data_IF_263999006943
#
_entry.id   IF_263999006943
#
_cell.length_a   1.000
_cell.length_b   1.000
_cell.length_c   1.000
_cell.angle_alpha   90.00
_cell.angle_beta   90.00
_cell.angle_gamma   90.00
#
_symmetry.space_group_name_H-M   'P 1'
#
loop_
_entity.id
_entity.type
_entity.pdbx_description
1 polymer ?
#
# COMPACT_ATOMS: atom_id res chain seq x y z
N UNK A 1 -7.16 -0.20 16.48
CA UNK A 1 -6.71 -0.79 15.20
C UNK A 1 -5.20 0.02 14.59
N UNK A 2 -5.23 1.50 14.31
CA UNK A 2 -4.17 1.82 13.49
C UNK A 2 -3.13 1.36 14.57
N UNK A 3 -2.84 1.79 15.53
CA UNK A 3 -1.26 1.17 16.04
C UNK A 3 -0.95 -0.43 15.75
N UNK A 4 -2.22 -1.18 15.58
CA UNK A 4 -2.04 -2.55 14.96
C UNK A 4 -1.56 -3.04 13.57
N UNK A 5 -1.78 -2.04 12.97
CA UNK A 5 -1.48 -1.99 11.75
C UNK A 5 -0.41 -1.14 11.43
N UNK A 6 -0.02 -0.25 12.24
CA UNK A 6 1.57 0.10 11.85
C UNK A 6 3.03 -0.49 12.59
N UNK A 7 2.31 -1.28 13.99
CA UNK A 7 3.11 -2.30 14.54
C UNK A 7 3.39 -3.56 13.67
N UNK A 8 2.31 -3.95 12.44
CA UNK A 8 2.56 -5.34 11.50
C UNK A 8 3.34 -4.86 10.00
N UNK A 9 2.43 -2.74 10.18
CA UNK A 9 3.32 -2.64 8.87
C UNK A 9 4.95 -2.59 8.99
N UNK A 10 5.75 -2.13 10.32
CA UNK A 10 6.81 -1.98 10.47
C UNK A 10 7.67 -3.49 10.83
N UNK A 11 7.16 -4.40 11.63
CA UNK A 11 7.42 -5.82 11.57
C UNK A 11 7.86 -6.45 9.72
N UNK A 12 6.61 -5.99 8.90
CA UNK A 12 6.56 -6.46 7.84
C UNK A 12 7.84 -5.47 7.20
N UNK A 13 8.04 -4.67 7.30
CA UNK A 13 9.26 -3.60 6.33
C UNK A 13 10.80 -4.58 7.14
N UNK A 14 10.23 -4.73 8.39
CA UNK A 14 11.75 -5.13 9.13
C UNK A 14 12.67 -6.13 8.50
N UNK A 15 11.74 -7.58 8.29
CA UNK A 15 11.31 -8.36 7.19
C UNK A 15 12.04 -8.56 6.36
N UNK A 16 11.69 -7.63 5.45
CA UNK A 16 11.42 -6.99 3.66
C UNK A 16 13.28 -6.59 3.96
N UNK A 17 13.16 -5.89 4.67
CA UNK A 17 14.51 -5.55 4.70
C UNK A 17 15.95 -6.30 4.91
N UNK A 18 15.27 -7.27 6.09
CA UNK A 18 16.50 -8.14 6.71
C UNK A 18 16.69 -8.95 5.26
N UNK A 19 15.97 -9.49 4.91
CA UNK A 19 15.83 -10.81 4.19
C UNK A 19 16.50 -10.38 2.41
N UNK A 20 16.23 -9.12 2.45
CA UNK A 20 16.74 -8.74 1.09
C UNK A 20 17.79 -7.78 1.22
N UNK A 21 18.25 -7.71 2.42
CA UNK A 21 19.76 -6.76 2.45
C UNK A 21 20.93 -8.00 2.45
N UNK A 22 20.65 -9.30 3.32
CA UNK A 22 20.89 -10.16 3.45
C UNK A 22 21.38 -10.91 2.25
N UNK A 23 20.70 -10.77 1.47
CA UNK A 23 21.09 -11.91 0.15
C UNK A 23 21.76 -10.84 -1.18
N UNK A 24 21.25 -9.47 -1.47
CA UNK A 24 21.76 -8.56 -2.31
C UNK A 24 21.80 -7.10 -2.30
N UNK A 25 22.35 -6.64 -0.61
CA UNK A 25 22.64 -5.60 -0.04
C UNK A 25 21.38 -4.81 -0.35
N UNK A 26 21.63 -3.21 -0.29
CA UNK A 26 20.45 -2.31 -0.52
C UNK A 26 19.86 -2.54 -2.04
N UNK A 27 18.10 -2.58 -1.77
CA UNK A 27 17.38 -1.93 -2.87
C UNK A 27 17.96 -0.94 -3.81
N UNK A 28 18.08 -1.32 -5.03
CA UNK A 28 18.11 0.16 -5.83
C UNK A 28 16.91 0.46 -6.60
N UNK A 29 16.71 1.23 -7.15
CA UNK A 29 15.79 2.05 -8.33
C UNK A 29 16.21 3.32 -9.02
N UNK A 30 15.64 3.02 -9.74
CA UNK A 30 16.10 4.29 -10.83
C UNK A 30 15.80 5.75 -10.78
N UNK A 31 16.88 6.73 -10.45
CA UNK A 31 16.99 7.81 -9.97
C UNK A 31 16.49 9.11 -11.52
N UNK A 32 15.53 9.61 -11.09
CA UNK A 32 14.59 10.76 -11.59
C UNK A 32 14.93 11.97 -10.41
N UNK A 33 15.53 13.13 -10.81
CA UNK A 33 15.30 14.51 -10.50
C UNK A 33 14.09 15.33 -10.15
N UNK A 34 13.28 14.62 -10.66
CA UNK A 34 12.05 15.39 -10.94
C UNK A 34 10.92 14.88 -9.53
N UNK A 35 11.72 13.54 -9.29
CA UNK A 35 10.83 12.73 -8.83
C UNK A 35 11.42 12.06 -6.86
N UNK A 36 11.59 12.60 -6.67
CA UNK A 36 12.52 12.56 -5.48
C UNK A 36 11.52 11.67 -4.13
N UNK A 37 12.48 11.49 -3.20
CA UNK A 37 11.67 10.49 -2.21
C UNK A 37 12.54 10.47 -0.99
N UNK A 38 11.95 10.75 0.23
CA UNK A 38 12.82 10.75 1.28
C UNK A 38 13.19 9.01 2.08
N UNK A 39 12.79 8.17 0.93
CA UNK A 39 12.99 6.83 0.74
C UNK A 39 14.43 6.79 0.32
N UNK A 40 15.44 7.77 -0.24
CA UNK A 40 16.68 7.73 -1.18
C UNK A 40 17.61 8.01 -0.32
N UNK A 41 18.48 6.77 -0.12
CA UNK A 41 19.49 6.74 0.76
C UNK A 41 21.41 7.27 -0.47
N UNK A 42 21.70 8.04 0.02
CA UNK A 42 23.13 8.17 -0.21
C UNK A 42 22.79 9.33 -2.18
N UNK A 43 23.83 9.34 -2.96
CA UNK A 43 24.01 9.85 -4.11
C UNK A 43 23.75 8.20 -5.08
N UNK A 44 23.22 9.11 -6.11
CA UNK A 44 22.83 8.23 -7.46
C UNK A 44 23.41 7.91 -7.78
N UNK A 45 23.97 6.52 -8.76
CA UNK A 45 24.87 6.27 -9.45
C UNK A 45 24.53 5.39 -10.33
N UNK A 46 25.19 6.11 -11.93
CA UNK A 46 24.58 4.99 -12.91
C UNK A 46 23.16 5.09 -13.25
N UNK A 47 22.55 5.99 -12.76
CA UNK A 47 21.23 6.68 -13.02
C UNK A 47 20.20 5.77 -12.12
N UNK A 48 21.07 4.79 -10.97
CA UNK A 48 20.17 4.23 -9.85
C UNK A 48 20.79 5.15 -8.37
N UNK A 49 19.59 4.40 -7.77
CA UNK A 49 20.06 5.15 -6.29
C UNK A 49 19.33 4.16 -5.08
N UNK A 50 20.04 3.85 -3.94
CA UNK A 50 19.82 2.94 -3.11
C UNK A 50 18.30 4.02 -2.31
N UNK A 51 17.45 2.88 -1.66
CA UNK A 51 16.74 3.17 -0.91
C UNK A 51 15.92 2.75 0.00
N UNK A 52 15.37 2.64 1.26
CA UNK A 52 14.70 2.03 2.13
C UNK A 52 13.60 2.65 2.64
N UNK A 53 12.11 2.01 2.95
CA UNK A 53 10.81 2.76 3.04
C UNK A 53 11.38 3.46 4.60
N UNK A 54 11.08 4.48 4.81
CA UNK A 54 10.89 5.96 5.44
C UNK A 54 9.83 6.36 6.00
N UNK A 55 9.92 6.07 7.43
CA UNK A 55 8.67 6.81 8.85
C UNK A 55 8.50 7.93 8.18
N UNK A 56 7.35 8.85 8.17
CA UNK A 56 6.99 10.03 7.78
C UNK A 56 7.45 11.05 9.63
N UNK A 57 7.86 11.69 9.34
CA UNK A 57 7.72 12.83 10.78
C UNK A 57 6.32 13.11 11.15
N UNK A 58 5.80 13.36 9.95
CA UNK A 58 4.20 13.40 10.20
C UNK A 58 3.00 12.62 9.52
N UNK A 59 2.07 12.45 9.99
CA UNK A 59 1.03 10.98 9.43
C UNK A 59 0.51 12.51 8.48
N UNK A 60 0.12 11.62 7.17
CA UNK A 60 -0.19 12.22 6.00
C UNK A 60 -1.83 12.34 6.33
N UNK A 61 -2.37 13.69 5.99
CA UNK A 61 -4.10 14.38 6.12
C UNK A 61 -4.71 13.48 5.10
N UNK A 62 -5.99 12.93 5.25
CA UNK A 62 -7.18 12.27 4.10
C UNK A 62 -8.52 13.17 4.67
N UNK A 63 -8.50 14.06 5.46
CA UNK A 63 -9.90 14.80 5.65
C UNK A 63 -10.59 15.17 4.10
N UNK A 64 -9.86 16.35 3.64
CA UNK A 64 -10.16 16.34 2.24
C UNK A 64 -10.86 15.61 1.40
N UNK A 65 -9.94 13.96 1.26
CA UNK A 65 -10.41 12.97 0.48
C UNK A 65 -11.87 12.57 1.30
N UNK A 66 -12.32 12.52 2.34
CA UNK A 66 -12.97 11.67 3.40
C UNK A 66 -13.90 12.97 2.94
N UNK A 67 -14.11 14.47 3.38
CA UNK A 67 -15.05 15.36 2.91
C UNK A 67 -15.45 15.30 1.24
N UNK A 68 -14.86 15.20 0.65
CA UNK A 68 -14.85 15.25 -0.75
C UNK A 68 -16.20 13.90 -1.36
N UNK A 69 -15.87 12.85 -0.70
CA UNK A 69 -16.41 11.20 -1.19
C UNK A 69 -17.80 11.46 0.06
N UNK A 70 -17.38 12.38 1.13
CA UNK A 70 -18.85 11.92 2.09
C UNK A 70 -18.74 10.94 2.85
N UNK A 71 -17.39 10.56 3.32
CA UNK A 71 -17.17 9.24 3.21
C UNK A 71 -16.38 9.00 4.59
N UNK A 72 -16.54 8.29 5.38
CA UNK A 72 -15.48 8.41 6.62
C UNK A 72 -14.80 6.83 5.85
N UNK A 73 -13.26 7.56 5.92
CA UNK A 73 -12.46 5.89 5.48
C UNK A 73 -11.84 5.40 6.71
N UNK A 74 -11.87 4.02 6.58
CA UNK A 74 -11.56 3.25 7.42
C UNK A 74 -9.94 3.42 8.04
N UNK A 75 -10.09 3.52 9.36
CA UNK A 75 -8.78 3.47 10.25
C UNK A 75 -7.36 3.03 9.82
N UNK A 76 -7.69 1.81 9.28
CA UNK A 76 -6.77 0.92 9.09
C UNK A 76 -6.01 1.24 7.18
N UNK A 77 -7.06 1.93 6.65
CA UNK A 77 -6.31 2.30 4.97
C UNK A 77 -5.43 3.92 5.53
N UNK A 78 -6.02 4.70 6.60
CA UNK A 78 -5.48 6.23 6.84
C UNK A 78 -4.19 5.53 7.22
N UNK A 79 -3.81 4.52 8.21
CA UNK A 79 -3.06 3.84 9.00
C UNK A 79 -1.57 3.57 8.09
N UNK A 80 -1.93 2.98 7.09
CA UNK A 80 -1.13 1.86 5.77
C UNK A 80 -0.44 3.29 5.05
N UNK A 81 -1.67 4.32 4.44
CA UNK A 81 -1.06 5.29 3.50
C UNK A 81 -0.55 6.30 4.12
N UNK A 82 -0.73 6.74 5.61
CA UNK A 82 -0.39 7.91 6.13
C UNK A 82 1.02 7.83 6.92
N UNK A 83 1.67 6.69 6.44
CA UNK A 83 2.56 7.00 7.92
C UNK A 83 4.03 6.24 7.59
N UNK A 84 4.15 6.15 5.96
CA UNK A 84 5.28 5.56 5.19
C UNK A 84 5.29 6.22 4.34
N UNK A 85 6.28 6.31 3.71
CA UNK A 85 6.75 6.15 1.65
C UNK A 85 7.60 4.49 1.63
N UNK A 86 7.25 4.60 0.58
CA UNK A 86 8.27 3.74 0.43
C UNK A 86 7.33 2.78 -1.25
N UNK A 87 8.72 2.56 -2.06
CA UNK A 87 8.16 2.26 -3.21
C UNK A 87 7.36 0.81 -3.15
N UNK A 88 6.36 0.00 -4.26
CA UNK A 88 5.44 -0.77 -3.88
C UNK A 88 5.97 -2.06 -3.93
N UNK A 89 6.10 -3.01 -2.87
CA UNK A 89 6.26 -4.18 -2.69
C UNK A 89 5.82 -5.16 -2.76
N UNK A 90 6.77 -5.76 -3.65
CA UNK A 90 6.31 -7.73 -4.28
C UNK A 90 6.34 -8.78 -3.13
N UNK A 91 5.21 -9.51 -3.15
CA UNK A 91 5.35 -10.28 -1.49
C UNK A 91 4.21 -11.26 -2.39
N UNK A 92 4.15 -11.95 -1.37
CA UNK A 92 3.18 -13.27 -1.29
C UNK A 92 2.19 -13.29 -0.38
N UNK A 93 0.58 -13.68 -0.35
CA UNK A 93 0.11 -13.90 0.59
C UNK A 93 -1.01 -15.90 0.35
N UNK A 94 -0.30 -16.20 1.27
CA UNK A 94 -0.67 -17.65 0.76
C UNK A 94 -0.33 -18.33 -0.51
N UNK A 95 0.62 -18.05 -1.34
CA UNK A 95 1.07 -18.67 -2.90
C UNK A 95 0.27 -17.34 -3.42
N UNK A 96 -0.44 -16.52 -3.50
CA UNK A 96 -0.72 -15.38 -4.38
C UNK A 96 -0.01 -14.46 -4.35
N UNK A 97 0.82 -13.61 -5.50
CA UNK A 97 1.86 -12.77 -5.70
C UNK A 97 1.26 -11.48 -5.91
N UNK A 98 1.26 -10.94 -5.04
CA UNK A 98 1.15 -9.23 -4.88
C UNK A 98 1.99 -8.35 -5.02
N UNK A 99 1.70 -7.08 -5.31
CA UNK A 99 2.42 -5.62 -4.96
C UNK A 99 1.82 -5.16 -4.34
N UNK A 100 1.73 -4.51 -2.96
CA UNK A 100 1.23 -3.85 -2.04
C UNK A 100 1.71 -2.24 -2.43
N UNK A 101 0.50 -1.78 -2.09
CA UNK A 101 0.76 -0.05 -2.70
C UNK A 101 0.82 0.47 -1.60
N UNK A 102 2.68 1.68 -1.50
CA UNK A 102 2.37 1.88 -0.51
C UNK A 102 3.16 3.86 -1.82
N UNK A 103 2.69 5.17 -0.91
CA UNK A 103 3.20 5.89 -1.58
C UNK A 103 4.91 6.28 -1.90
N UNK A 104 5.13 6.77 -2.52
CA UNK A 104 6.72 6.98 -3.07
C UNK A 104 7.13 8.48 -2.30
N UNK A 105 6.78 9.58 -2.46
CA UNK A 105 6.53 10.77 -1.56
C UNK A 105 5.39 11.47 -1.38
N UNK A 106 5.22 12.66 -1.40
CA UNK A 106 3.96 13.53 -1.14
C UNK A 106 3.16 13.59 -2.79
N UNK A 107 3.76 13.75 -3.34
CA UNK A 107 3.16 14.03 -5.02
C UNK A 107 2.54 12.44 -5.43
N UNK A 108 3.49 11.62 -5.16
CA UNK A 108 2.53 10.14 -5.69
C UNK A 108 1.71 10.07 -4.73
N UNK A 109 1.46 10.19 -3.01
CA UNK A 109 0.04 10.63 -2.31
C UNK A 109 -0.65 10.81 -2.86
N UNK A 110 -0.75 12.28 -2.94
CA UNK A 110 -1.66 12.89 -3.85
C UNK A 110 -2.48 12.49 -4.91
N UNK A 111 -1.82 11.56 -5.75
CA UNK A 111 -2.24 10.61 -6.86
C UNK A 111 -2.83 9.82 -6.52
N UNK A 112 -2.76 9.11 -5.22
CA UNK A 112 -3.15 7.42 -4.84
C UNK A 112 -4.15 8.21 -4.74
N UNK A 113 -4.44 9.37 -3.22
CA UNK A 113 -5.81 9.94 -3.47
C UNK A 113 -6.91 9.95 -4.35
N UNK A 114 -6.29 10.32 -5.15
CA UNK A 114 -6.78 10.95 -6.84
C UNK A 114 -7.71 9.89 -7.09
N UNK A 115 -6.63 8.36 -6.99
CA UNK A 115 -7.05 7.30 -7.75
C UNK A 115 -8.24 6.69 -6.69
N UNK A 116 -7.91 6.44 -5.53
CA UNK A 116 -8.93 5.84 -4.42
C UNK A 116 -9.87 6.75 -4.94
N UNK A 117 -10.31 8.18 -4.82
CA UNK A 117 -11.37 8.92 -4.96
C UNK A 117 -12.40 8.51 -6.58
N UNK A 118 -11.43 8.14 -7.45
CA UNK A 118 -11.91 7.47 -8.74
C UNK A 118 -12.70 6.11 -8.55
N UNK A 119 -11.74 5.53 -7.87
CA UNK A 119 -12.13 3.94 -7.67
C UNK A 119 -13.82 3.80 -6.42
N UNK A 120 -13.23 4.54 -5.45
CA UNK A 120 -15.05 4.81 -4.62
C UNK A 120 -15.79 5.28 -5.58
N UNK A 121 -16.07 6.76 -6.34
CA UNK A 121 -17.36 6.80 -7.04
C UNK A 121 -17.44 6.04 -7.76
N UNK A 122 -16.85 5.25 -8.74
CA UNK A 122 -17.21 4.39 -9.48
C UNK A 122 -17.58 3.07 -8.64
N UNK A 123 -17.27 2.59 -7.28
CA UNK A 123 -18.27 1.50 -6.55
C UNK A 123 -19.23 2.34 -6.34
N UNK A 124 -19.70 3.84 -5.92
CA UNK A 124 -20.70 4.14 -5.92
C UNK A 124 -22.04 4.11 -7.01
N UNK A 125 -21.22 4.49 -7.97
CA UNK A 125 -21.82 4.53 -9.42
C UNK A 125 -22.38 2.79 -9.61
N UNK A 126 -21.89 2.07 -9.79
CA UNK A 126 -22.13 0.52 -9.35
C UNK A 126 -22.92 -0.14 -8.43
N UNK A 127 -23.11 0.85 -7.19
CA UNK A 127 -24.12 0.59 -6.25
C UNK A 127 -23.15 -0.83 -5.17
N UNK A 128 -22.01 -0.88 -5.39
CA UNK A 128 -21.13 -1.70 -4.64
C UNK A 128 -20.49 -1.09 -3.61
N UNK A 129 -20.37 -1.94 -2.09
CA UNK A 129 -20.31 -1.29 -1.03
C UNK A 129 -18.74 -0.94 -0.85
N UNK A 130 -18.26 0.40 -0.59
CA UNK A 130 -17.01 1.01 -0.45
C UNK A 130 -15.70 0.13 -0.11
N UNK A 131 -14.44 0.06 -0.85
CA UNK A 131 -13.44 -1.12 -0.45
C UNK A 131 -11.97 0.10 -0.53
N UNK A 132 -11.18 0.14 -0.40
CA UNK A 132 -9.97 0.76 -0.74
C UNK A 132 -8.91 -0.12 -1.27
N UNK A 133 -8.49 0.05 -2.55
CA UNK A 133 -7.44 -1.00 -2.88
C UNK A 133 -6.14 -0.70 -2.13
N UNK A 134 -5.48 -1.98 -1.51
CA UNK A 134 -4.16 -1.62 -0.82
C UNK A 134 -3.00 -2.65 -2.08
N UNK A 135 -3.76 -3.21 -2.68
CA UNK A 135 -2.41 -4.22 -3.62
C UNK A 135 -3.15 -4.40 -4.74
N UNK A 136 -1.97 -4.80 -5.25
CA UNK A 136 -1.91 -5.53 -7.07
C UNK A 136 -1.88 -6.97 -7.14
N UNK A 137 -2.11 -7.41 -7.67
CA UNK A 137 -2.22 -8.84 -8.23
C UNK A 137 -1.60 -9.06 -10.02
N UNK A 138 -1.03 -10.08 -10.04
CA UNK A 138 -0.68 -10.33 -11.36
C UNK A 138 -1.81 -10.36 -12.48
N UNK A 139 -2.94 -10.47 -12.21
CA UNK A 139 -4.40 -10.35 -12.75
C UNK A 139 -5.15 -9.07 -12.41
N UNK A 140 -4.68 -7.89 -13.68
CA UNK A 140 -5.13 -6.62 -14.05
C UNK A 140 -6.83 -6.83 -13.44
N UNK A 141 -7.49 -7.80 -13.27
CA UNK A 141 -8.87 -7.81 -13.29
C UNK A 141 -9.84 -7.72 -11.59
N UNK A 142 -8.03 -8.12 -10.93
CA UNK A 142 -8.27 -8.34 -9.60
C UNK A 142 -7.33 -7.13 -8.64
N UNK A 143 -7.95 -6.67 -7.63
CA UNK A 143 -7.27 -6.14 -6.74
C UNK A 143 -7.09 -6.85 -5.48
N UNK A 144 -6.32 -6.52 -4.57
CA UNK A 144 -6.74 -6.73 -3.24
C UNK A 144 -7.30 -5.16 -2.33
N UNK A 145 -8.43 -5.52 -1.60
CA UNK A 145 -9.01 -4.29 -0.94
C UNK A 145 -9.00 -4.62 0.30
N UNK A 146 -9.36 -3.32 1.09
CA UNK A 146 -9.41 -3.22 2.44
C UNK A 146 -11.12 -2.73 2.53
N UNK A 147 -12.79 -3.78 3.24
CA UNK A 147 -13.57 -3.07 3.19
C UNK A 147 -13.35 -1.92 3.90
N UNK A 148 -14.08 -0.59 3.46
CA UNK A 148 -14.40 0.48 4.49
C UNK A 148 -15.24 0.04 5.40
N UNK A 149 -15.92 -0.67 5.35
CA UNK A 149 -17.03 -0.92 7.02
C UNK A 149 -16.54 -1.52 7.99
N UNK A 150 -15.94 -2.96 7.68
CA UNK A 150 -15.28 -4.18 8.21
C UNK A 150 -14.03 -4.26 8.68
N UNK A 151 -13.29 -3.56 7.38
CA UNK A 151 -11.58 -3.49 8.01
C UNK A 151 -10.96 -4.72 7.44
N UNK A 152 -12.22 -6.06 6.93
CA UNK A 152 -11.36 -6.90 6.23
C UNK A 152 -10.93 -7.12 5.15
N UNK A 153 -9.99 -7.76 4.67
CA UNK A 153 -9.06 -7.70 3.63
C UNK A 153 -9.69 -8.81 2.58
N UNK A 154 -10.04 -8.30 1.12
CA UNK A 154 -10.51 -8.97 0.42
C UNK A 154 -9.65 -8.93 -1.02
N UNK A 155 -9.65 -10.32 -1.44
CA UNK A 155 -9.35 -10.16 -2.87
C UNK A 155 -10.74 -10.02 -3.75
N UNK A 156 -10.63 -8.88 -4.87
CA UNK A 156 -12.16 -8.32 -5.77
C UNK A 156 -11.93 -8.06 -6.98
N UNK A 157 -12.96 -8.58 -7.73
CA UNK A 157 -12.40 -9.01 -9.41
C UNK A 157 -13.44 -7.74 -9.88
N UNK A 158 -13.05 -6.85 -10.23
CA UNK A 158 -13.22 -5.41 -10.76
C UNK A 158 -14.83 -5.75 -11.70
N UNK A 159 -14.57 -6.69 -12.75
CA UNK A 159 -16.12 -6.80 -13.48
C UNK A 159 -16.99 -7.56 -13.06
N UNK A 160 -16.82 -8.40 -12.26
CA UNK A 160 -17.81 -8.78 -11.37
C UNK A 160 -18.53 -8.66 -9.98
N UNK A 161 -17.24 -7.40 -9.09
CA UNK A 161 -17.82 -7.22 -7.95
C UNK A 161 -17.78 -8.22 -6.62
N UNK A 162 -17.33 -9.39 -7.51
CA UNK A 162 -17.28 -10.56 -6.53
C UNK A 162 -15.95 -10.16 -5.45
N UNK A 163 -16.23 -10.87 -4.16
CA UNK A 163 -15.07 -10.83 -3.64
C UNK A 163 -15.14 -12.03 -2.41
N UNK A 164 -13.67 -12.09 -2.42
CA UNK A 164 -13.39 -13.25 -1.51
C UNK A 164 -12.58 -12.73 0.08
N UNK A 165 -12.87 -12.91 1.24
CA UNK A 165 -12.01 -12.94 1.73
C UNK A 165 -11.34 -13.46 2.42
N UNK A 166 -9.92 -12.33 2.48
CA UNK A 166 -8.51 -13.40 2.94
C UNK A 166 -8.05 -13.03 4.29
N UNK A 167 -8.50 -12.15 4.68
CA UNK A 167 -8.10 -11.93 6.52
C UNK A 167 -8.99 -11.36 6.73
N UNK A 168 -9.39 -11.28 8.42
CA UNK A 168 -10.74 -10.66 9.10
C UNK A 168 -9.92 -9.17 8.89
N UNK A 169 -8.54 -8.72 9.21
CA UNK A 169 -8.14 -7.42 9.22
C UNK A 169 -7.15 -7.72 8.65
N UNK A 170 -6.30 -5.92 8.42
CA UNK A 170 -5.35 -5.58 7.67
C UNK A 170 -3.99 -5.84 8.49
N UNK A 171 -3.84 -5.90 9.96
CA UNK A 171 -2.93 -6.50 10.71
C UNK A 171 -2.79 -7.91 10.02
N UNK A 172 -3.37 -8.31 10.41
CA UNK A 172 -3.60 -9.85 10.54
C UNK A 172 -3.18 -10.08 8.94
N UNK A 173 -3.46 -9.47 8.05
CA UNK A 173 -3.23 -9.77 6.11
C UNK A 173 -1.48 -9.37 6.20
N UNK A 174 -1.26 -8.23 6.77
CA UNK A 174 0.25 -7.93 6.92
C UNK A 174 1.56 -8.91 7.77
N UNK A 175 0.72 -9.63 8.37
CA UNK A 175 1.51 -10.49 9.52
C UNK A 175 1.82 -11.84 8.84
N UNK A 176 0.91 -11.97 7.92
CA UNK A 176 1.16 -13.19 6.79
C UNK A 176 1.55 -12.66 5.22
N UNK A 177 2.19 -12.21 5.28
CA UNK A 177 2.62 -11.09 3.93
C UNK A 177 4.21 -11.93 3.90
N UNK A 178 4.82 -13.21 2.74
CA UNK A 178 5.59 -13.38 2.55
C UNK A 178 6.69 -12.86 1.92
N UNK A 179 8.17 -12.13 1.99
CA UNK A 179 8.81 -11.39 1.54
C UNK A 179 9.17 -12.21 0.21
N UNK A 180 9.12 -11.90 -1.22
CA UNK A 180 10.14 -12.74 -2.28
C UNK A 180 11.31 -11.96 -2.01
N UNK A 181 12.06 -13.03 -2.94
CA UNK A 181 13.09 -12.65 -3.00
C UNK A 181 13.60 -11.53 -4.61
N UNK A 182 13.80 -10.37 -3.88
CA UNK A 182 13.70 -9.10 -5.49
C UNK A 182 15.25 -9.97 -6.28
#
# INVERSE_FOLDING_TARGET
MSDQVLSALEHFFARWQRDGEARRGLPLCEWEADWRSPCQLGEPADGRVAWRPHHRSEPADFTAMADALELTIHPSAIALFGHWFSRPIPCLFKGLHLELILPWNDADLDLLKENLIGHLLMLRKLKRTPSIFIATTRNEMTLISLDNESGQVWLEWLDSGRRLTLAPSLPAFLERLETLPQ
#
